data_IF_766413099705
#
_entry.id   IF_766413099705
#
_cell.length_a   1.000
_cell.length_b   1.000
_cell.length_c   1.000
_cell.angle_alpha   90.00
_cell.angle_beta   90.00
_cell.angle_gamma   90.00
#
_symmetry.space_group_name_H-M   'P 1'
#
loop_
_entity.id
_entity.type
_entity.pdbx_description
1 polymer ?
#
# COMPACT_ATOMS: atom_id res chain seq x y z
N UNK A 1 15.22 14.60 25.93
CA UNK A 1 16.36 15.59 25.16
C UNK A 1 17.21 14.77 24.85
N UNK A 2 17.98 14.35 23.74
CA UNK A 2 19.14 13.61 23.42
C UNK A 2 20.30 14.83 23.24
N UNK A 3 21.78 14.05 23.19
CA UNK A 3 22.70 14.67 23.06
C UNK A 3 22.54 16.23 21.81
N UNK A 4 21.76 16.14 21.17
CA UNK A 4 21.48 16.91 20.04
C UNK A 4 20.29 18.39 20.62
N UNK A 5 19.83 17.93 21.28
CA UNK A 5 19.34 18.84 22.27
C UNK A 5 17.67 18.55 21.25
N UNK A 6 17.36 17.51 20.60
CA UNK A 6 16.44 17.21 19.86
C UNK A 6 15.53 16.46 21.19
N UNK A 7 14.08 16.60 21.13
CA UNK A 7 13.34 15.64 21.86
C UNK A 7 12.83 14.31 20.63
N UNK A 8 13.41 13.88 21.03
CA UNK A 8 13.62 12.76 19.94
C UNK A 8 12.14 12.24 19.62
N UNK A 9 10.96 11.89 20.72
CA UNK A 9 9.74 11.57 20.72
C UNK A 9 8.58 13.03 19.83
N UNK A 10 8.61 13.90 20.19
CA UNK A 10 8.27 14.73 19.33
C UNK A 10 8.66 15.33 17.93
N UNK A 11 9.69 15.14 17.36
CA UNK A 11 10.23 15.06 16.61
C UNK A 11 9.79 13.95 15.60
N UNK A 12 9.68 12.76 16.09
CA UNK A 12 9.24 11.49 15.66
C UNK A 12 7.81 11.71 15.06
N UNK A 13 7.02 11.98 16.05
CA UNK A 13 5.70 12.29 16.22
C UNK A 13 5.64 13.28 15.35
N UNK A 14 6.34 14.75 14.83
CA UNK A 14 5.99 15.30 13.77
C UNK A 14 6.76 14.98 12.55
N UNK A 15 7.36 14.00 12.18
CA UNK A 15 7.73 13.45 11.34
C UNK A 15 6.68 12.07 10.58
N UNK A 16 6.00 11.02 11.55
CA UNK A 16 4.78 10.81 11.21
C UNK A 16 3.78 11.01 11.26
N UNK A 17 3.11 12.17 11.65
CA UNK A 17 1.99 12.97 10.99
C UNK A 17 2.59 13.79 9.90
N UNK A 18 3.72 14.06 9.22
CA UNK A 18 3.90 14.47 7.91
C UNK A 18 3.87 13.17 6.84
N UNK A 19 3.96 12.35 7.41
CA UNK A 19 3.99 10.91 6.15
C UNK A 19 2.49 10.96 6.37
N UNK A 20 1.80 10.63 7.20
CA UNK A 20 0.45 10.44 6.80
C UNK A 20 -0.26 11.48 6.30
N UNK A 21 0.33 12.64 6.52
CA UNK A 21 -0.50 14.16 5.57
C UNK A 21 -0.26 13.87 4.03
N UNK A 22 1.33 13.32 4.26
CA UNK A 22 1.65 13.29 2.62
C UNK A 22 0.67 12.48 2.13
N UNK A 23 0.83 10.84 2.57
CA UNK A 23 -0.42 10.13 1.62
C UNK A 23 -1.61 10.04 1.47
N UNK A 24 -2.28 11.06 2.52
CA UNK A 24 -3.32 11.57 2.69
C UNK A 24 -3.94 12.41 1.37
N UNK A 25 -2.72 13.24 1.15
CA UNK A 25 -2.67 14.60 -0.14
C UNK A 25 -2.64 13.39 -1.35
N UNK A 26 -1.95 12.71 -1.54
CA UNK A 26 -1.72 11.44 -2.53
C UNK A 26 -2.62 10.53 -3.01
N UNK A 27 -3.40 10.26 -1.78
CA UNK A 27 -4.64 9.33 -2.26
C UNK A 27 -4.97 9.33 -3.29
N UNK A 28 -5.45 10.10 -4.04
CA UNK A 28 -6.32 10.32 -5.37
C UNK A 28 -5.59 9.95 -6.33
N UNK A 29 -4.28 10.30 -6.56
CA UNK A 29 -3.20 9.97 -7.78
C UNK A 29 -2.58 8.34 -7.41
N UNK A 30 -3.14 7.41 -6.25
CA UNK A 30 -2.20 6.43 -5.74
C UNK A 30 -2.84 5.41 -7.18
N UNK A 31 -4.05 5.00 -7.40
CA UNK A 31 -4.89 4.01 -8.34
C UNK A 31 -4.43 4.32 -9.88
N UNK A 32 -4.05 5.63 -10.05
CA UNK A 32 -3.56 5.72 -11.52
C UNK A 32 -2.27 5.26 -11.68
N UNK A 33 -1.73 5.67 -10.58
CA UNK A 33 -0.15 5.38 -10.38
C UNK A 33 0.23 3.80 -10.41
N UNK A 34 -0.86 3.09 -9.65
CA UNK A 34 -0.42 1.65 -9.69
C UNK A 34 -0.72 1.08 -10.73
N UNK A 35 -2.04 1.54 -11.32
CA UNK A 35 -2.84 0.86 -12.67
C UNK A 35 -2.39 1.45 -13.83
N UNK A 36 -1.10 2.31 -13.94
CA UNK A 36 -0.26 2.76 -14.85
C UNK A 36 -0.98 3.68 -16.17
N UNK A 37 -1.82 4.53 -15.53
CA UNK A 37 -2.97 5.11 -16.36
C UNK A 37 -2.45 6.53 -16.22
N UNK A 38 -2.51 7.53 -17.32
CA UNK A 38 -2.53 8.72 -17.46
C UNK A 38 -1.21 8.89 -17.35
N UNK A 39 -0.85 10.14 -16.19
CA UNK A 39 0.76 10.91 -16.12
C UNK A 39 1.69 9.49 -15.94
N UNK A 40 1.04 8.61 -15.32
CA UNK A 40 2.29 7.11 -14.71
C UNK A 40 2.19 6.05 -15.75
N UNK A 41 1.43 6.20 -17.12
CA UNK A 41 1.94 5.53 -18.35
C UNK A 41 3.43 5.89 -18.66
N UNK A 42 4.54 4.60 -18.36
CA UNK A 42 5.80 4.83 -18.86
C UNK A 42 6.03 3.55 -20.02
N UNK A 43 4.92 3.41 -20.69
CA UNK A 43 5.43 2.75 -22.11
C UNK A 43 4.99 1.32 -22.17
N UNK A 44 4.71 0.35 -22.83
CA UNK A 44 4.28 -0.80 -23.13
C UNK A 44 5.31 -1.82 -22.49
N UNK A 45 6.64 -1.57 -22.69
CA UNK A 45 7.34 -2.46 -22.02
C UNK A 45 7.76 -2.43 -20.56
N UNK A 46 7.17 -1.26 -19.87
CA UNK A 46 7.62 -0.80 -18.88
C UNK A 46 5.81 -1.07 -18.10
N UNK A 47 4.67 -1.29 -18.73
CA UNK A 47 3.41 -1.83 -18.21
C UNK A 47 3.65 -3.28 -18.41
N UNK A 48 3.60 -3.99 -19.13
CA UNK A 48 4.37 -5.31 -18.83
C UNK A 48 4.37 -6.17 -18.08
N UNK A 49 6.05 -5.34 -17.92
CA UNK A 49 6.45 -6.10 -16.53
C UNK A 49 6.29 -5.81 -15.35
N UNK A 50 5.45 -3.93 -14.72
CA UNK A 50 4.83 -4.26 -14.05
C UNK A 50 3.65 -4.98 -13.98
N UNK A 51 2.23 -5.23 -15.02
CA UNK A 51 1.46 -6.35 -14.88
C UNK A 51 2.13 -7.79 -14.13
N UNK A 52 3.11 -7.72 -14.78
CA UNK A 52 3.81 -9.60 -15.20
C UNK A 52 4.87 -9.71 -13.12
N UNK A 53 4.90 -8.85 -12.81
CA UNK A 53 4.96 -8.42 -10.99
C UNK A 53 4.07 -8.67 -10.09
N UNK A 54 2.61 -8.05 -10.62
CA UNK A 54 1.65 -7.81 -10.38
C UNK A 54 0.77 -9.41 -10.39
N UNK A 55 1.03 -9.87 -11.13
CA UNK A 55 0.58 -11.53 -11.55
C UNK A 55 1.53 -12.43 -10.31
N UNK A 56 2.51 -12.31 -10.43
CA UNK A 56 3.70 -13.08 -9.72
C UNK A 56 3.34 -12.92 -8.19
N UNK A 57 2.64 -11.65 -8.23
CA UNK A 57 2.13 -11.80 -6.16
C UNK A 57 0.88 -11.98 -6.05
N UNK A 58 0.08 -12.05 -7.12
CA UNK A 58 -1.42 -12.77 -7.32
C UNK A 58 -1.34 -14.03 -6.87
N UNK A 59 -0.15 -15.17 -7.82
CA UNK A 59 -0.24 -16.05 -7.95
C UNK A 59 0.22 -16.69 -6.84
N UNK A 60 1.10 -15.69 -5.92
CA UNK A 60 1.81 -16.36 -4.58
C UNK A 60 0.97 -16.33 -3.58
N UNK A 61 -0.38 -15.53 -3.64
CA UNK A 61 -1.57 -15.59 -2.34
C UNK A 61 -2.79 -16.22 -3.05
N UNK A 62 -2.31 -16.69 -4.07
CA UNK A 62 -3.45 -17.99 -4.36
C UNK A 62 -2.71 -19.17 -3.64
N UNK A 63 -1.57 -19.57 -3.32
CA UNK A 63 -0.84 -20.42 -2.77
C UNK A 63 -1.22 -20.48 -1.26
N UNK A 64 -1.13 -19.64 -0.95
CA UNK A 64 -1.34 -19.42 1.00
C UNK A 64 -2.44 -19.70 1.35
N UNK A 65 -2.35 -20.98 2.16
CA UNK A 65 -3.39 -21.35 3.02
C UNK A 65 -3.76 -20.53 3.89
N UNK A 66 -4.92 -19.89 3.92
CA UNK A 66 -5.77 -18.90 4.41
C UNK A 66 -6.58 -19.02 5.46
N UNK A 67 -6.95 -18.12 6.62
CA UNK A 67 -7.62 -18.68 7.69
C UNK A 67 -8.90 -17.88 7.32
N UNK A 68 -10.02 -17.64 8.13
CA UNK A 68 -11.61 -17.32 7.48
C UNK A 68 -10.71 -15.91 8.08
N UNK A 69 -10.38 -15.28 8.44
CA UNK A 69 -10.27 -13.59 8.70
C UNK A 69 -8.42 -13.02 8.52
N UNK A 70 -8.81 -11.69 7.75
CA UNK A 70 -6.98 -11.01 7.77
C UNK A 70 -6.96 -9.91 8.28
N UNK A 71 -5.91 -9.63 8.99
CA UNK A 71 -5.59 -8.13 9.00
C UNK A 71 -4.64 -7.54 8.37
N UNK A 72 -5.22 -6.33 7.56
CA UNK A 72 -4.44 -5.48 6.68
C UNK A 72 -3.86 -4.16 6.97
N UNK A 73 -2.65 -4.25 7.58
CA UNK A 73 -1.88 -2.64 7.78
C UNK A 73 -1.68 -2.08 6.42
N UNK A 74 -1.53 -0.52 6.54
CA UNK A 74 -1.09 0.50 5.44
C UNK A 74 -2.54 -0.31 4.05
N UNK A 75 -3.26 -0.04 3.91
CA UNK A 75 -4.61 -0.91 2.73
C UNK A 75 -4.64 0.38 1.40
N UNK A 76 -3.84 1.56 2.36
CA UNK A 76 -3.97 2.78 0.83
C UNK A 76 -5.15 2.97 0.37
N UNK A 77 -5.35 2.63 -0.79
CA UNK A 77 -6.69 2.75 -1.51
C UNK A 77 -7.79 1.60 -2.03
N UNK A 78 -6.87 0.25 -1.11
CA UNK A 78 -7.30 -0.87 -0.99
C UNK A 78 -7.56 -1.79 -2.05
N UNK A 79 -6.49 -1.73 -3.06
CA UNK A 79 -6.62 -2.34 -4.35
C UNK A 79 -6.24 -4.29 -3.79
N UNK A 80 -5.14 -4.28 -2.94
CA UNK A 80 -4.78 -5.33 -1.99
C UNK A 80 -5.73 -6.14 -1.22
N UNK A 81 -6.67 -5.24 -0.48
CA UNK A 81 -8.07 -5.72 0.28
C UNK A 81 -8.69 -6.42 -0.68
N UNK A 82 -9.40 -5.49 -1.75
CA UNK A 82 -10.01 -6.25 -2.92
C UNK A 82 -9.67 -7.71 -3.44
N UNK A 83 -8.37 -7.46 -3.55
CA UNK A 83 -7.66 -8.95 -3.67
C UNK A 83 -7.54 -10.14 -2.46
N UNK A 84 -7.68 -9.30 -0.91
CA UNK A 84 -7.46 -10.80 -0.19
C UNK A 84 -8.92 -10.84 0.53
N UNK A 85 -9.94 -10.03 -0.10
CA UNK A 85 -11.26 -10.15 0.26
C UNK A 85 -12.43 -11.30 -0.88
N UNK A 86 -11.28 -11.93 -1.73
CA UNK A 86 -11.58 -12.56 -2.74
C UNK A 86 -11.08 -14.31 -1.84
N UNK A 87 -10.33 -14.02 -1.06
CA UNK A 87 -9.73 -15.03 -0.62
C UNK A 87 -10.25 -15.57 0.85
N UNK A 88 -10.83 -14.52 2.19
CA UNK A 88 -11.01 -14.70 3.12
C UNK A 88 -12.45 -14.21 3.34
N UNK A 89 -13.25 -14.96 4.38
CA UNK A 89 -14.82 -14.58 4.81
C UNK A 89 -15.10 -12.96 5.03
N UNK A 90 -13.58 -12.47 5.94
CA UNK A 90 -13.68 -11.20 5.93
C UNK A 90 -12.03 -10.52 6.16
N UNK A 91 -12.39 -9.47 6.03
CA UNK A 91 -10.80 -8.67 6.27
C UNK A 91 -11.31 -7.28 6.88
N UNK A 92 -9.89 -7.19 8.23
CA UNK A 92 -10.18 -6.14 8.67
C UNK A 92 -8.94 -5.22 8.45
N UNK A 93 -9.12 -3.82 8.07
CA UNK A 93 -8.11 -2.88 7.31
C UNK A 93 -8.09 -1.97 8.29
N UNK A 94 -6.50 -1.64 8.21
CA UNK A 94 -6.10 -0.53 9.43
C UNK A 94 -5.11 0.42 8.80
N UNK A 95 -5.46 1.68 8.64
CA UNK A 95 -4.41 2.79 8.25
C UNK A 95 -4.68 4.29 8.76
#
# INVERSE_FOLDING_TARGET
MDATGRNVTTDDDELISEQVAYYRARAPEYDDWFLRRGGYDQGPDHSKRWVAEIDMLLAELDRVEWGESVLEFAPGTGWWTAELAKRVESVMAVG
#
